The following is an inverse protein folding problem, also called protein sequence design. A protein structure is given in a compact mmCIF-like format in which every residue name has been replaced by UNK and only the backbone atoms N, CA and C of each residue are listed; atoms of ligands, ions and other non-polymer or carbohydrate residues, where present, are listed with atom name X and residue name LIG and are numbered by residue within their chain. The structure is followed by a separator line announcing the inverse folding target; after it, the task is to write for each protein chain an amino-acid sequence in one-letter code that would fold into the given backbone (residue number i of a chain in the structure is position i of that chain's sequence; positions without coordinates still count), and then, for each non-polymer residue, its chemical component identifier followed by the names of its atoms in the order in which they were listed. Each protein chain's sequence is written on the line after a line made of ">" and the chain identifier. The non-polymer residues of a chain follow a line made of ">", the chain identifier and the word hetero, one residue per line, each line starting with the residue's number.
data_IF_407990493087
#
_entry.id   IF_407990493087
#
_cell.length_a   1.000
_cell.length_b   1.000
_cell.length_c   1.000
_cell.angle_alpha   90.00
_cell.angle_beta   90.00
_cell.angle_gamma   90.00
#
_symmetry.space_group_name_H-M   'P 1'
#
loop_
_entity.id
_entity.type
_entity.pdbx_description
1 polymer ?
#
# COMPACT_ATOMS: atom_id res chain seq x y z
N UNK A 1 0.20 1.00 -6.21
CA UNK A 1 -0.53 0.07 -5.17
C UNK A 1 -0.99 -0.45 -5.34
N UNK A 2 -1.44 -1.65 -4.90
CA UNK A 2 -2.01 -2.75 -4.69
C UNK A 2 -3.13 -3.26 -4.55
N UNK A 3 -4.76 -3.30 -4.55
CA UNK A 3 -5.84 -3.18 -4.13
C UNK A 3 -6.56 -4.47 -4.21
N UNK A 4 -7.09 -5.53 -3.14
CA UNK A 4 -7.82 -6.49 -3.67
C UNK A 4 -9.44 -6.35 -3.43
N UNK A 5 -10.22 -6.18 -4.34
CA UNK A 5 -11.42 -6.31 -4.43
C UNK A 5 -12.02 -7.20 -5.10
N UNK A 6 -13.43 -8.06 -4.88
CA UNK A 6 -14.31 -8.21 -5.70
C UNK A 6 -13.34 -9.65 -6.47
N UNK A 7 -12.59 -10.45 -4.78
CA UNK A 7 -11.57 -11.90 -5.90
C UNK A 7 -11.06 -11.63 -6.78
N UNK A 8 -10.55 -9.99 -7.13
CA UNK A 8 -9.30 -9.91 -7.80
C UNK A 8 -8.09 -8.94 -7.24
N UNK A 9 -7.18 -9.01 -7.75
CA UNK A 9 -6.03 -7.50 -7.10
C UNK A 9 -5.77 -6.90 -8.11
N UNK A 10 -5.96 -5.26 -7.90
CA UNK A 10 -5.98 -4.35 -8.89
C UNK A 10 -4.56 -3.80 -8.77
N UNK A 11 -3.86 -3.81 -10.08
CA UNK A 11 -2.68 -2.57 -9.55
C UNK A 11 -2.83 -1.30 -10.71
N UNK A 12 -2.78 -0.74 -9.62
CA UNK A 12 -3.46 0.54 -9.85
C UNK A 12 -2.22 2.27 -9.51
N UNK A 13 -1.97 2.53 -10.64
CA UNK A 13 -0.79 3.62 -11.01
C UNK A 13 -1.20 4.74 -11.52
N UNK A 14 -0.39 6.00 -11.56
CA UNK A 14 -1.55 6.90 -11.88
C UNK A 14 -1.65 6.71 -13.28
N UNK A 15 -1.41 6.63 -13.97
CA UNK A 15 -1.81 6.33 -15.85
C UNK A 15 -2.75 5.08 -16.09
N UNK A 16 -2.21 3.96 -15.25
CA UNK A 16 -3.61 2.64 -15.55
C UNK A 16 -3.81 1.78 -14.17
N UNK A 17 -4.90 0.86 -14.55
CA UNK A 17 -5.29 -0.14 -13.89
C UNK A 17 -5.51 -1.53 -14.75
N UNK A 18 -4.80 -2.39 -13.57
CA UNK A 18 -4.53 -4.05 -14.45
C UNK A 18 -5.32 -4.64 -13.27
N UNK A 19 -6.21 -5.59 -13.54
CA UNK A 19 -6.43 -6.50 -12.84
C UNK A 19 -5.92 -7.63 -12.84
N UNK A 20 -5.57 -8.31 -11.75
CA UNK A 20 -5.08 -9.92 -11.62
C UNK A 20 -5.95 -10.63 -10.75
N UNK A 21 -5.50 -12.11 -11.01
CA UNK A 21 -6.81 -12.89 -10.39
C UNK A 21 -5.63 -14.11 -9.52
N UNK A 22 -5.46 -13.22 -8.58
CA UNK A 22 -4.71 -13.87 -7.38
C UNK A 22 -5.30 -12.98 -6.12
N UNK A 23 -4.55 -13.67 -5.53
CA UNK A 23 -4.69 -13.24 -3.96
C UNK A 23 -3.36 -11.73 -3.42
N UNK A 24 -4.44 -10.99 -2.73
CA UNK A 24 -3.39 -9.77 -2.50
C UNK A 24 -1.88 -10.72 -1.54
N UNK A 25 -1.81 -11.80 -0.84
CA UNK A 25 -1.07 -12.79 -0.16
C UNK A 25 0.03 -12.78 -1.01
N UNK A 26 -0.58 -13.81 -2.05
CA UNK A 26 0.20 -14.40 -3.22
C UNK A 26 1.09 -13.43 -3.85
N UNK A 27 0.16 -12.30 -4.21
CA UNK A 27 0.71 -10.85 -4.73
C UNK A 27 2.21 -10.46 -4.17
N UNK A 28 2.04 -10.48 -2.62
CA UNK A 28 3.09 -9.84 -1.50
C UNK A 28 4.55 -10.70 -1.78
N UNK A 29 3.80 -11.87 -2.33
CA UNK A 29 5.11 -13.11 -2.24
C UNK A 29 6.11 -12.77 -3.50
N UNK A 30 5.53 -11.88 -4.71
CA UNK A 30 6.26 -12.13 -5.84
C UNK A 30 6.39 -10.53 -5.97
N UNK A 31 6.49 -9.53 -5.03
CA UNK A 31 6.68 -8.07 -5.36
C UNK A 31 8.29 -8.12 -4.91
N UNK A 32 8.93 -6.95 -5.17
CA UNK A 32 10.41 -6.44 -4.84
C UNK A 32 9.77 -6.11 -3.45
N UNK A 33 10.81 -6.06 -2.19
CA UNK A 33 10.98 -5.93 -1.12
C UNK A 33 10.55 -4.39 -0.81
N UNK A 34 10.38 -3.28 -1.68
CA UNK A 34 9.68 -2.19 -1.23
C UNK A 34 8.67 -2.15 -1.26
N UNK A 35 7.64 -3.01 -1.54
CA UNK A 35 6.26 -3.25 -1.30
C UNK A 35 6.22 -3.80 -0.52
N UNK A 36 5.36 -3.22 0.69
CA UNK A 36 4.60 -3.58 1.66
C UNK A 36 2.84 -4.14 1.96
N UNK A 37 2.52 -4.57 2.85
CA UNK A 37 1.36 -4.62 3.25
C UNK A 37 1.19 -3.63 3.77
N UNK A 38 0.28 -3.02 3.98
CA UNK A 38 -0.35 -1.61 4.49
C UNK A 38 -1.77 -1.62 5.32
N UNK A 39 -2.81 -2.76 4.39
CA UNK A 39 -4.00 -2.96 4.88
C UNK A 39 -4.06 -4.28 4.17
N UNK A 40 -5.38 -4.95 5.06
CA UNK A 40 -5.58 -6.35 4.19
C UNK A 40 -6.37 -6.34 2.75
N UNK A 41 -6.21 -5.22 2.67
CA UNK A 41 -6.62 -4.56 0.77
C UNK A 41 -5.65 -4.28 0.40
N UNK A 42 -4.43 -3.54 1.00
CA UNK A 42 -3.27 -3.28 0.24
C UNK A 42 -2.20 -3.48 0.27
N UNK A 43 -1.49 -3.16 -0.78
CA UNK A 43 0.18 -3.26 -0.88
C UNK A 43 0.13 -1.95 -0.99
N UNK A 44 1.08 -1.31 -0.97
CA UNK A 44 2.12 -0.31 -1.37
C UNK A 44 3.69 0.04 -1.25
N UNK A 45 3.70 0.54 -2.46
CA UNK A 45 4.92 0.78 -2.93
C UNK A 45 5.92 1.91 -2.11
N UNK A 46 6.61 1.52 -0.76
CA UNK A 46 7.47 1.98 0.67
C UNK A 46 7.87 3.28 -0.26
N UNK A 47 8.64 3.41 -1.24
CA UNK A 47 9.59 4.57 -1.99
C UNK A 47 8.70 5.38 -2.65
N UNK A 48 7.41 5.49 -2.56
CA UNK A 48 6.18 6.41 -2.85
C UNK A 48 5.86 7.30 -1.92
N UNK A 49 5.88 6.72 -1.25
CA UNK A 49 5.55 7.18 0.52
C UNK A 49 5.98 8.63 0.20
N UNK A 50 5.27 9.79 -0.01
CA UNK A 50 5.70 11.19 0.52
C UNK A 50 5.33 11.69 1.79
N UNK A 51 4.13 11.16 2.38
CA UNK A 51 4.08 11.33 3.79
C UNK A 51 2.59 10.66 4.44
N UNK A 52 3.02 10.58 5.76
CA UNK A 52 2.00 9.78 6.20
C UNK A 52 1.39 10.45 7.34
N UNK A 53 -0.25 10.11 7.58
CA UNK A 53 -0.69 10.91 8.48
C UNK A 53 -1.23 9.82 9.28
N UNK A 54 -0.75 9.64 10.42
CA UNK A 54 -1.09 8.47 11.29
C UNK A 54 -2.24 9.36 12.11
N UNK A 55 -2.58 9.96 12.20
CA UNK A 55 -4.19 10.65 12.58
C UNK A 55 -5.22 9.87 11.75
N UNK A 56 -5.17 10.05 10.96
CA UNK A 56 -6.00 9.43 9.99
C UNK A 56 -5.82 8.24 9.06
N UNK A 57 -4.64 7.68 9.70
CA UNK A 57 -3.86 6.44 9.05
C UNK A 57 -3.85 6.37 7.21
N UNK A 58 -3.66 7.53 6.78
CA UNK A 58 -3.78 7.87 5.35
C UNK A 58 -2.08 7.71 5.06
N UNK A 59 -1.53 6.91 3.89
CA UNK A 59 -0.60 7.38 3.23
C UNK A 59 -0.89 8.15 2.23
N UNK A 60 0.10 9.58 1.55
CA UNK A 60 -0.10 10.39 0.33
C UNK A 60 1.40 9.61 -0.07
N UNK A 61 1.21 9.43 -1.35
CA UNK A 61 2.20 8.73 -2.42
C UNK A 61 2.46 9.95 -3.33
N UNK A 62 3.91 9.65 -3.85
CA UNK A 62 4.26 10.84 -4.82
C UNK A 62 3.51 11.28 -5.82
N UNK A 63 2.77 10.23 -6.40
CA UNK A 63 2.23 10.04 -7.45
C UNK A 63 0.86 10.87 -7.47
N UNK A 64 0.36 10.91 -6.11
CA UNK A 64 -0.66 11.71 -5.83
C UNK A 64 -2.27 11.17 -5.59
N UNK A 65 -1.86 9.68 -5.43
CA UNK A 65 -2.38 8.50 -4.92
C UNK A 65 -2.33 8.26 -3.87
N UNK A 66 -3.84 8.01 -2.58
CA UNK A 66 -3.58 8.35 -1.20
C UNK A 66 -3.97 6.73 -0.89
N UNK A 67 -3.55 6.01 -0.53
CA UNK A 67 -3.62 4.67 0.18
C UNK A 67 -3.98 4.40 1.82
N UNK A 68 -4.90 3.92 2.08
CA UNK A 68 -5.12 3.90 3.82
C UNK A 68 -4.25 2.76 4.30
N UNK A 69 -4.20 2.84 5.34
CA UNK A 69 -3.25 1.88 6.23
C UNK A 69 -4.10 1.30 7.82
N UNK A 70 -4.06 0.11 8.14
CA UNK A 70 -4.51 -0.36 8.47
C UNK A 70 -3.70 -0.28 10.54
N UNK A 71 -4.71 -0.05 11.88
CA UNK A 71 -3.55 -0.07 13.00
C UNK A 71 -2.99 -1.48 12.57
N UNK A 72 -3.00 -2.80 12.34
CA UNK A 72 -1.95 -3.53 12.27
C UNK A 72 -0.57 -3.46 11.87
N UNK A 73 -0.87 -2.39 11.11
CA UNK A 73 0.52 -1.84 10.26
C UNK A 73 1.12 -0.73 10.48
N UNK A 74 0.44 -0.11 11.79
CA UNK A 74 1.33 1.04 11.81
C UNK A 74 2.68 1.51 12.64
N UNK A 75 3.18 0.19 12.59
CA UNK A 75 4.72 0.14 13.29
C UNK A 75 5.69 0.30 11.77
N UNK A 76 4.57 0.03 10.65
CA UNK A 76 5.68 -0.10 9.62
C UNK A 76 5.96 1.80 9.11
N UNK A 77 5.10 2.60 10.23
CA UNK A 77 5.23 4.34 9.35
C UNK A 77 5.06 4.76 10.66
N UNK A 78 6.21 4.39 11.65
CA UNK A 78 6.28 5.54 12.81
C UNK A 78 7.92 6.06 12.78
N UNK A 79 8.74 5.30 11.81
CA UNK A 79 10.03 5.55 12.07
C UNK A 79 10.47 7.25 12.00
N UNK A 80 9.60 7.41 11.81
CA UNK A 80 10.09 8.84 11.49
C UNK A 80 9.54 10.10 13.20
N UNK A 81 8.94 9.08 14.20
CA UNK A 81 8.49 9.62 15.21
C UNK A 81 8.96 9.55 16.60
N UNK A 82 10.22 8.77 15.98
CA UNK A 82 11.12 8.30 17.41
C UNK A 82 12.48 9.04 17.06
N UNK A 83 12.37 9.83 16.21
CA UNK A 83 13.86 10.22 15.43
C UNK A 83 14.88 10.35 16.24
#
# INVERSE_FOLDING_TARGET
>A
YLEAKEKKVFVRTQIEEISVSETLEKMAEKMPSNFARCHRSFIVNMDLIMQVNMHENMLYLKDGMIVPFSRSYRKLFKRGENG
#
